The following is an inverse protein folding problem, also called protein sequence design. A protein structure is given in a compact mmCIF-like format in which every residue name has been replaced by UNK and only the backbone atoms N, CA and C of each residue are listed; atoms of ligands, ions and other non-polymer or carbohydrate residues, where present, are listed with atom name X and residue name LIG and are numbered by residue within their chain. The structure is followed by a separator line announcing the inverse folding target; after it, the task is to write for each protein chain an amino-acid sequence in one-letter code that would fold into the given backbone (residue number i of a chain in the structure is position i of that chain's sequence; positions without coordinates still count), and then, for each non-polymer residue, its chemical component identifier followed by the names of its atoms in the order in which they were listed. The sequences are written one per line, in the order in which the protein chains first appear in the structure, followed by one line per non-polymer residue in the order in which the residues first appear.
data_IF_166318535359
#
_entry.id   IF_166318535359
#
_cell.length_a   1.000
_cell.length_b   1.000
_cell.length_c   1.000
_cell.angle_alpha   90.00
_cell.angle_beta   90.00
_cell.angle_gamma   90.00
#
_symmetry.space_group_name_H-M   'P 1'
#
loop_
_entity.id
_entity.type
_entity.pdbx_description
1 polymer ?
#
# COMPACT_ATOMS: atom_id res chain seq x y z
N UNK A 1 -22.47 5.43 5.91
CA UNK A 1 -21.77 4.27 4.64
C UNK A 1 -22.70 3.07 4.60
N UNK A 2 -23.03 2.43 3.83
CA UNK A 2 -23.24 0.86 3.56
C UNK A 2 -22.12 0.37 3.96
N UNK A 3 -22.29 -0.96 4.49
CA UNK A 3 -20.92 -1.87 4.84
C UNK A 3 -20.68 -2.43 3.63
N UNK A 4 -20.95 -2.90 2.58
CA UNK A 4 -20.72 -3.16 1.43
C UNK A 4 -19.65 -2.08 0.60
N UNK A 5 -20.54 -0.91 0.75
CA UNK A 5 -19.46 0.43 0.08
C UNK A 5 -18.03 0.96 0.96
N UNK A 6 -18.29 0.16 2.43
CA UNK A 6 -17.19 0.05 2.63
C UNK A 6 -15.87 -0.81 2.58
N UNK A 7 -16.45 -1.90 2.50
CA UNK A 7 -15.62 -2.84 1.64
C UNK A 7 -15.04 -2.64 0.53
N UNK A 8 -15.81 -2.68 -0.33
CA UNK A 8 -15.43 -2.22 -1.86
C UNK A 8 -14.34 -0.96 -1.56
N UNK A 9 -14.65 0.01 -1.04
CA UNK A 9 -13.92 0.99 -0.71
C UNK A 9 -12.39 0.36 -0.24
N UNK A 10 -12.54 -0.47 0.84
CA UNK A 10 -11.02 -1.00 1.35
C UNK A 10 -10.46 -1.95 0.03
N UNK A 11 -11.29 -2.70 -0.31
CA UNK A 11 -10.64 -3.35 -1.44
C UNK A 11 -9.95 -2.91 -2.49
N UNK A 12 -10.27 -2.25 -2.95
CA UNK A 12 -9.51 -0.88 -4.04
C UNK A 12 -8.53 -0.61 -3.62
N UNK A 13 -8.36 0.33 -2.35
CA UNK A 13 -7.07 1.03 -2.01
C UNK A 13 -6.28 -0.27 -1.64
N UNK A 14 -6.05 -0.89 -1.26
CA UNK A 14 -5.49 -2.10 -0.99
C UNK A 14 -5.02 -2.91 -2.09
N UNK A 15 -5.54 -3.61 -3.16
CA UNK A 15 -5.16 -3.52 -4.69
C UNK A 15 -4.73 -2.37 -5.21
N UNK A 16 -4.67 -1.53 -5.17
CA UNK A 16 -3.83 -0.57 -5.71
C UNK A 16 -2.68 -0.58 -5.28
N UNK A 17 -2.35 -0.48 -3.73
CA UNK A 17 -1.16 -0.53 -3.01
C UNK A 17 -0.53 -2.06 -2.85
N UNK A 18 -1.18 -3.20 -2.97
CA UNK A 18 -0.92 -4.62 -3.90
C UNK A 18 -0.62 -4.57 -4.90
N UNK A 19 -0.78 -4.04 -6.28
CA UNK A 19 -0.48 -4.07 -7.37
C UNK A 19 1.27 -3.32 -7.42
N UNK A 20 1.14 -2.03 -7.48
CA UNK A 20 2.53 -1.23 -7.04
C UNK A 20 3.43 -2.12 -6.49
N UNK A 21 3.19 -2.81 -5.06
CA UNK A 21 4.16 -3.61 -4.20
C UNK A 21 5.23 -4.63 -5.27
N UNK A 22 4.06 -5.47 -5.94
CA UNK A 22 4.45 -6.49 -6.06
C UNK A 22 5.09 -6.17 -7.83
N UNK A 23 4.81 -5.14 -8.44
CA UNK A 23 5.50 -4.42 -9.86
C UNK A 23 7.13 -3.88 -9.40
N UNK A 24 7.06 -3.45 -8.18
CA UNK A 24 8.10 -3.17 -7.31
C UNK A 24 9.18 -4.67 -7.12
N UNK A 25 8.54 -5.71 -6.78
CA UNK A 25 9.57 -7.26 -6.28
C UNK A 25 9.49 -7.56 -7.78
N UNK A 26 8.74 -7.59 -8.70
CA UNK A 26 8.90 -7.89 -10.45
C UNK A 26 10.12 -7.62 -11.07
N UNK A 27 10.58 -5.98 -10.62
CA UNK A 27 11.83 -5.33 -11.07
C UNK A 27 12.68 -5.42 -9.85
N UNK A 28 13.02 -5.83 -9.11
CA UNK A 28 14.31 -6.31 -8.56
C UNK A 28 14.45 -7.66 -8.83
N UNK A 29 13.40 -8.33 -8.46
CA UNK A 29 13.67 -9.90 -8.91
C UNK A 29 13.85 -10.51 -10.50
N UNK A 30 13.80 -9.53 -11.01
CA UNK A 30 14.43 -9.27 -12.19
C UNK A 30 16.02 -9.29 -12.14
N UNK A 31 16.57 -9.12 -11.41
CA UNK A 31 17.85 -8.88 -11.51
C UNK A 31 18.55 -9.73 -10.37
N UNK A 32 17.83 -10.63 -9.88
CA UNK A 32 18.11 -11.54 -8.66
C UNK A 32 18.56 -12.69 -9.19
N UNK A 33 19.78 -12.94 -9.40
CA UNK A 33 19.87 -15.04 -9.45
C UNK A 33 19.16 -15.85 -8.11
N UNK A 34 18.98 -15.65 -7.21
CA UNK A 34 18.34 -16.08 -6.20
C UNK A 34 17.21 -16.06 -5.84
N UNK A 35 16.59 -16.80 -4.49
CA UNK A 35 14.87 -16.36 -3.97
C UNK A 35 15.50 -14.72 -3.41
N UNK A 36 14.00 -14.73 -3.42
CA UNK A 36 13.60 -12.98 -3.12
C UNK A 36 14.14 -13.06 -1.23
N UNK A 37 14.59 -12.47 -0.75
CA UNK A 37 14.72 -11.97 0.42
C UNK A 37 14.67 -10.66 0.67
N UNK A 38 13.77 -10.28 1.95
CA UNK A 38 14.06 -8.81 2.52
C UNK A 38 15.16 -8.27 2.62
N UNK A 39 16.42 -9.02 3.08
CA UNK A 39 17.74 -8.53 2.42
C UNK A 39 18.19 -7.86 1.42
N UNK A 40 17.47 -8.43 0.25
CA UNK A 40 17.51 -8.07 -1.11
C UNK A 40 17.06 -6.72 -1.15
N UNK A 41 16.14 -5.82 -0.61
CA UNK A 41 15.33 -4.53 -0.51
C UNK A 41 16.79 -3.34 0.13
N UNK A 42 17.79 -4.15 0.65
CA UNK A 42 19.30 -3.09 1.40
C UNK A 42 19.70 -2.54 0.06
N UNK A 43 20.21 -1.09 0.32
CA UNK A 43 20.61 -0.34 -0.52
C UNK A 43 19.30 0.17 -1.85
N UNK A 44 18.20 -0.25 -1.56
CA UNK A 44 17.18 0.47 -2.77
C UNK A 44 17.06 1.50 -3.06
N UNK A 45 17.83 2.67 -2.04
CA UNK A 45 17.71 4.06 -1.96
C UNK A 45 18.89 4.32 -2.51
N UNK A 46 20.06 3.53 -2.58
CA UNK A 46 20.94 3.96 -3.34
C UNK A 46 21.04 3.40 -4.98
N UNK A 47 20.35 2.76 -5.09
CA UNK A 47 20.19 2.33 -6.38
C UNK A 47 19.49 2.99 -7.16
N UNK A 48 18.03 2.96 -7.00
CA UNK A 48 16.91 3.76 -7.45
C UNK A 48 16.08 4.77 -5.90
N UNK A 49 16.06 5.51 -5.92
CA UNK A 49 15.50 7.13 -5.28
C UNK A 49 13.97 7.09 -5.25
N UNK A 50 13.68 6.88 -6.41
CA UNK A 50 11.95 6.98 -6.82
C UNK A 50 11.31 5.61 -6.46
N UNK A 51 12.05 3.90 -6.53
CA UNK A 51 11.51 2.89 -6.61
C UNK A 51 11.91 2.78 -5.20
N UNK A 52 12.20 3.36 -4.01
CA UNK A 52 11.87 3.56 -2.77
C UNK A 52 11.15 4.10 -2.29
N UNK A 53 10.61 5.49 -2.48
CA UNK A 53 9.43 6.38 -2.35
C UNK A 53 7.93 5.83 -2.68
N UNK A 54 8.12 5.18 -4.27
CA UNK A 54 7.02 4.15 -4.12
C UNK A 54 6.40 3.02 -3.47
N UNK A 55 7.98 2.76 -2.69
CA UNK A 55 7.75 1.20 -2.25
C UNK A 55 7.31 1.74 -0.60
N UNK A 56 7.75 3.02 -0.43
CA UNK A 56 7.71 3.35 0.71
C UNK A 56 6.33 4.06 0.92
N UNK A 57 5.60 4.68 0.20
CA UNK A 57 4.07 5.15 -0.04
C UNK A 57 2.72 4.10 -0.20
N UNK A 58 3.53 2.95 -0.80
CA UNK A 58 2.65 1.16 -0.70
C UNK A 58 2.62 1.16 0.21
N UNK A 59 3.95 0.80 1.47
CA UNK A 59 4.34 0.25 2.35
C UNK A 59 3.50 1.07 3.71
N UNK A 60 3.48 2.26 3.90
CA UNK A 60 2.66 2.69 4.67
C UNK A 60 1.52 3.00 4.58
N UNK A 61 0.77 3.02 3.22
CA UNK A 61 -0.31 2.66 3.22
C UNK A 61 -0.83 1.47 3.20
N UNK A 62 -0.17 0.29 3.47
CA UNK A 62 -0.83 -0.51 3.81
C UNK A 62 -0.88 -0.72 5.42
N UNK A 63 0.23 -0.09 5.98
CA UNK A 63 0.39 0.22 7.40
C UNK A 63 -0.79 0.91 7.95
N UNK A 64 -1.11 2.03 6.97
CA UNK A 64 -2.65 2.58 7.74
C UNK A 64 -1.86 3.69 7.89
N UNK A 65 -1.52 4.39 7.53
CA UNK A 65 -0.73 5.81 7.74
C UNK A 65 -1.19 7.12 7.20
N UNK A 66 -1.67 7.99 8.28
CA UNK A 66 -2.16 9.49 7.82
C UNK A 66 -2.30 9.71 6.75
N UNK A 67 -2.93 10.09 6.00
CA UNK A 67 -2.79 11.05 4.42
C UNK A 67 -2.83 9.76 3.79
N UNK A 68 -3.08 8.48 3.60
CA UNK A 68 -2.72 7.06 2.71
C UNK A 68 -4.33 6.43 2.81
N UNK A 69 -4.96 5.89 1.33
CA UNK A 69 -5.93 5.87 1.21
C UNK A 69 -6.40 4.27 2.14
N UNK A 70 -5.14 3.60 2.59
CA UNK A 70 -5.41 2.76 3.32
C UNK A 70 -5.96 2.98 4.76
N UNK A 71 -5.30 4.06 5.65
CA UNK A 71 -5.98 4.57 6.81
C UNK A 71 -7.13 5.01 6.05
N UNK A 72 -7.83 5.56 5.66
CA UNK A 72 -9.42 6.03 5.44
C UNK A 72 -10.09 4.82 4.93
N UNK A 73 -9.53 3.76 4.39
CA UNK A 73 -10.26 2.53 4.25
C UNK A 73 -10.29 1.58 5.49
N UNK A 74 -9.53 1.98 6.60
CA UNK A 74 -9.43 1.10 7.31
C UNK A 74 -10.53 2.15 9.03
N UNK A 75 -10.52 3.48 8.47
CA UNK A 75 -10.91 4.12 9.49
C UNK A 75 -12.61 3.82 9.18
N UNK A 76 -12.95 3.99 7.38
CA UNK A 76 -14.53 3.54 7.08
C UNK A 76 -14.88 2.23 8.02
N UNK A 77 -13.65 1.30 7.86
CA UNK A 77 -14.91 0.11 8.14
C UNK A 77 -15.02 0.04 9.37
N UNK A 78 -13.63 0.70 10.40
CA UNK A 78 -13.86 0.67 11.91
C UNK A 78 -15.55 1.61 12.21
N UNK A 79 -15.40 2.24 11.53
CA UNK A 79 -16.61 2.67 12.16
C UNK A 79 -17.99 2.41 11.68
N UNK A 80 -18.33 1.66 10.08
CA UNK A 80 -18.99 0.90 10.58
C UNK A 80 -19.68 -0.10 10.88
N UNK A 81 -18.65 -1.10 11.28
CA UNK A 81 -18.41 -2.12 12.16
C UNK A 81 -19.05 -1.67 13.76
N UNK A 82 -18.60 -0.48 13.98
CA UNK A 82 -18.89 0.20 15.65
C UNK A 82 -20.55 0.20 15.24
N UNK A 83 -20.84 1.24 14.28
CA UNK A 83 -22.09 1.06 13.65
C UNK A 83 -23.14 0.38 13.93
N UNK A 84 -22.82 -1.04 13.88
CA UNK A 84 -23.12 -2.28 13.95
C UNK A 84 -23.14 -2.69 15.01
N UNK A 85 -23.02 -2.23 15.97
CA UNK A 85 -22.53 -3.16 17.23
C UNK A 85 -21.58 -4.35 17.67
N UNK A 86 -20.87 -4.51 16.52
CA UNK A 86 -19.85 -5.61 15.68
C UNK A 86 -18.50 -5.54 16.66
N UNK A 87 -18.45 -5.00 17.71
CA UNK A 87 -17.23 -4.55 18.59
C UNK A 87 -15.73 -5.67 18.66
N UNK A 88 -16.12 -6.72 18.44
CA UNK A 88 -15.40 -7.86 18.44
C UNK A 88 -14.45 -8.11 17.32
N UNK A 89 -15.00 -7.60 16.02
CA UNK A 89 -14.80 -7.50 14.41
C UNK A 89 -14.14 -5.99 14.57
N UNK A 90 -14.26 -4.84 15.59
CA UNK A 90 -13.52 -4.03 15.70
C UNK A 90 -11.84 -4.25 16.72
N UNK A 91 -12.23 -4.87 17.48
CA UNK A 91 -10.95 -5.43 18.32
C UNK A 91 -10.07 -6.30 17.62
N UNK A 92 -10.83 -7.12 16.74
CA UNK A 92 -10.03 -7.59 15.90
C UNK A 92 -9.17 -6.75 14.15
N UNK A 93 -9.77 -6.01 13.99
CA UNK A 93 -9.48 -5.23 13.32
C UNK A 93 -7.86 -4.00 14.01
N UNK A 94 -8.22 -3.58 14.88
CA UNK A 94 -7.53 -2.78 15.58
C UNK A 94 -6.24 -3.58 15.98
N UNK A 95 -6.24 -4.80 16.29
CA UNK A 95 -5.00 -5.15 16.98
C UNK A 95 -3.94 -5.97 15.12
N UNK A 96 -4.99 -6.51 14.74
CA UNK A 96 -4.23 -6.84 12.87
C UNK A 96 -3.61 -5.54 12.48
N UNK A 97 -4.02 -4.46 12.93
CA UNK A 97 -3.64 -3.06 12.45
C UNK A 97 -2.37 -3.09 13.02
N UNK A 98 -2.13 -3.09 14.43
CA UNK A 98 -0.90 -2.35 14.95
C UNK A 98 -0.01 -3.89 14.98
N UNK A 99 -0.06 -5.51 14.96
CA UNK A 99 0.54 -5.86 13.94
C UNK A 99 1.16 -5.92 12.49
N UNK A 100 0.32 -5.23 12.05
CA UNK A 100 0.82 -5.03 10.88
C UNK A 100 1.83 -4.10 10.71
N UNK A 101 1.49 -3.15 11.61
CA UNK A 101 2.55 -1.62 11.51
C UNK A 101 4.73 -2.60 11.55
N UNK A 102 4.59 -3.85 12.08
CA UNK A 102 5.99 -3.86 12.42
C UNK A 102 6.02 -4.74 10.82
N UNK A 103 5.64 -5.34 10.04
CA UNK A 103 5.91 -5.99 8.67
C UNK A 103 5.87 -5.11 7.90
N UNK A 104 5.16 -4.25 7.71
CA UNK A 104 5.27 -3.07 6.85
C UNK A 104 6.06 -2.20 7.05
N UNK A 105 6.59 -1.49 8.08
CA UNK A 105 8.17 -0.56 8.39
C UNK A 105 8.89 -1.19 8.33
N UNK A 106 9.26 -2.83 8.86
CA UNK A 106 10.98 -2.92 8.48
C UNK A 106 11.37 -3.03 6.94
N UNK A 107 10.38 -3.26 6.43
CA UNK A 107 11.06 -3.40 4.69
C UNK A 107 11.50 -2.39 4.28
N UNK A 108 10.32 -1.39 4.60
CA UNK A 108 10.81 0.07 4.50
C UNK A 108 12.22 0.56 5.20
N UNK A 109 12.67 0.65 6.37
CA UNK A 109 13.67 0.73 7.23
C UNK A 109 14.70 -0.31 6.22
N UNK A 110 14.68 -1.26 6.08
CA UNK A 110 15.94 -2.34 4.81
C UNK A 110 15.93 -1.72 3.71
N UNK A 111 14.49 -1.38 3.17
CA UNK A 111 15.37 -0.75 1.75
C UNK A 111 15.51 0.81 1.65
N UNK A 112 15.63 1.63 3.03
CA UNK A 112 15.40 2.99 2.34
C UNK A 112 17.14 3.39 3.45
N UNK A 113 17.25 2.78 4.61
CA UNK A 113 18.07 2.95 5.34
C UNK A 113 20.01 1.91 5.84
N UNK A 114 19.42 0.69 5.22
CA UNK A 114 20.35 -0.53 5.44
C UNK A 114 21.25 -0.31 3.93
N UNK A 115 22.66 -0.63 4.56
CA UNK A 115 23.59 -0.33 3.86
C UNK A 115 23.71 -1.70 2.87
N UNK A 116 23.80 -1.44 1.74
CA UNK A 116 24.26 -2.87 0.66
C UNK A 116 25.48 -3.32 0.80
N UNK A 117 25.79 -4.42 1.18
CA UNK A 117 26.91 -5.44 1.36
C UNK A 117 27.90 -5.50 0.48
N UNK A 118 27.09 -5.53 -0.43
CA UNK A 118 27.75 -5.85 -2.27
C UNK A 118 27.52 -4.00 -2.99
N UNK A 119 28.64 -4.29 -3.64
CA UNK A 119 28.31 -3.43 -4.88
C UNK A 119 27.30 -2.74 -5.32
N UNK A 120 26.56 -1.69 -5.25
CA UNK A 120 25.27 -1.62 -5.72
C UNK A 120 24.97 -0.87 -7.22
N UNK A 121 24.57 -2.07 -8.50
CA UNK A 121 24.17 -1.17 -9.32
C UNK A 121 22.57 -0.60 -9.79
N UNK A 122 22.68 0.14 -10.07
CA UNK A 122 21.72 1.36 -10.67
C UNK A 122 20.69 0.12 -11.39
N UNK A 123 19.25 0.47 -10.40
CA UNK A 123 18.14 0.01 -11.20
C UNK A 123 17.75 0.96 -12.53
N UNK A 124 17.54 0.58 -13.71
CA UNK A 124 17.17 1.82 -14.41
C UNK A 124 15.47 1.10 -15.09
N UNK A 125 14.78 2.07 -14.94
CA UNK A 125 12.90 2.11 -15.17
C UNK A 125 12.68 2.49 -16.33
N UNK A 126 12.30 1.13 -17.12
CA UNK A 126 11.09 1.45 -18.69
C UNK A 126 10.37 2.76 -18.52
N UNK A 127 9.82 3.79 -19.01
CA UNK A 127 9.00 4.32 -19.21
C UNK A 127 7.63 4.24 -18.29
N UNK A 128 7.41 3.03 -19.49
CA UNK A 128 5.90 2.94 -18.76
C UNK A 128 6.43 1.96 -16.72
N UNK A 129 6.87 1.55 -16.62
CA UNK A 129 7.26 1.32 -14.97
C UNK A 129 6.82 2.57 -13.85
N UNK A 130 7.82 3.56 -14.66
CA UNK A 130 7.81 4.78 -14.03
C UNK A 130 6.42 5.13 -14.09
N UNK A 131 5.50 5.39 -15.03
CA UNK A 131 4.22 5.55 -15.51
C UNK A 131 3.68 5.53 -14.38
N UNK A 132 3.66 3.71 -14.44
CA UNK A 132 2.62 2.95 -13.56
C UNK A 132 2.77 3.41 -12.36
N UNK A 133 3.67 3.12 -11.45
CA UNK A 133 4.04 3.21 -9.95
C UNK A 133 3.66 4.92 -9.62
N UNK A 134 4.47 5.78 -10.48
CA UNK A 134 3.54 6.81 -10.37
C UNK A 134 2.17 7.74 -10.21
N UNK A 135 1.07 6.93 -11.15
CA UNK A 135 -0.04 6.21 -10.99
C UNK A 135 -0.62 5.98 -9.66
N UNK A 136 0.02 4.77 -9.39
CA UNK A 136 -0.59 4.32 -8.23
C UNK A 136 -0.37 4.31 -7.25
N UNK A 137 0.90 4.83 -6.68
CA UNK A 137 1.54 6.35 -5.86
C UNK A 137 0.58 7.61 -5.81
N UNK A 138 0.46 7.97 -6.27
CA UNK A 138 -0.68 9.32 -6.80
C UNK A 138 -2.08 8.67 -6.10
N UNK A 139 -2.48 7.88 -6.82
CA UNK A 139 -3.79 7.17 -6.19
C UNK A 139 -3.79 6.65 -4.72
N UNK A 140 -2.95 6.25 -4.48
CA UNK A 140 -2.56 5.97 -3.01
C UNK A 140 -2.91 7.01 -2.38
N UNK A 141 -2.31 8.22 -2.20
CA UNK A 141 -2.50 9.40 -2.04
C UNK A 141 -3.50 10.16 -1.66
N UNK A 142 -4.17 10.33 -3.44
CA UNK A 142 -4.79 11.40 -3.69
C UNK A 142 -6.28 10.64 -2.56
N UNK A 143 -6.44 9.45 -2.93
CA UNK A 143 -8.05 8.51 -2.28
C UNK A 143 -7.64 8.64 -1.12
N UNK A 144 -6.84 8.97 -0.54
CA UNK A 144 -5.94 9.09 1.31
C UNK A 144 -6.29 10.93 1.52
N UNK A 145 -6.67 11.61 0.77
CA UNK A 145 -6.63 13.28 0.70
C UNK A 145 -7.78 13.09 0.68
N UNK A 146 -8.60 12.77 -0.25
CA UNK A 146 -10.03 13.25 -0.94
C UNK A 146 -10.75 11.83 -0.98
N UNK A 147 -11.37 11.47 0.18
CA UNK A 147 -11.78 9.78 -0.07
C UNK A 147 -13.08 10.24 -0.58
N UNK A 148 -14.00 11.28 -0.82
CA UNK A 148 -15.15 11.28 -1.55
C UNK A 148 -15.35 10.44 -2.72
N UNK A 149 -14.33 10.86 -3.61
CA UNK A 149 -14.22 10.70 -4.92
C UNK A 149 -14.05 9.23 -5.21
N UNK A 150 -13.37 8.22 -4.42
CA UNK A 150 -13.91 6.97 -4.24
C UNK A 150 -14.65 6.31 -3.65
N UNK A 151 -15.22 6.77 -2.64
CA UNK A 151 -16.57 6.72 -2.05
C UNK A 151 -17.90 6.85 -3.15
N UNK A 152 -17.76 7.57 -3.61
CA UNK A 152 -18.74 8.31 -4.50
C UNK A 152 -19.22 7.68 -5.76
N UNK A 153 -18.20 6.92 -6.08
CA UNK A 153 -18.26 5.54 -7.10
C UNK A 153 -18.38 4.28 -6.55
N UNK A 154 -17.84 4.09 -5.51
CA UNK A 154 -18.24 2.78 -4.75
C UNK A 154 -19.89 2.53 -4.41
N UNK A 155 -20.43 3.66 -4.36
CA UNK A 155 -22.21 4.32 -4.17
C UNK A 155 -22.53 3.71 -5.09
N UNK A 156 -22.24 4.39 -6.30
CA UNK A 156 -22.81 4.57 -7.42
C UNK A 156 -22.73 2.91 -7.96
N UNK A 157 -21.28 2.73 -8.00
CA UNK A 157 -21.37 0.94 -8.28
C UNK A 157 -22.26 -0.25 -7.69
N UNK A 158 -22.91 0.09 -6.60
CA UNK A 158 -23.62 -0.75 -5.70
C UNK A 158 -25.46 -0.36 -6.12
N UNK A 159 -25.37 1.00 -6.43
CA UNK A 159 -26.55 1.44 -6.81
C UNK A 159 -27.39 0.90 -7.85
N UNK A 160 -25.93 0.62 -8.98
CA UNK A 160 -26.25 0.56 -10.25
C UNK A 160 -26.60 -1.29 -10.57
N UNK A 161 -25.57 -1.80 -9.66
CA UNK A 161 -25.33 -3.33 -10.19
C UNK A 161 -25.36 -4.66 -9.44
N UNK A 162 -25.69 -4.06 -7.50
CA UNK A 162 -26.20 -4.61 -6.38
C UNK A 162 -27.53 -4.73 -6.07
#
# INVERSE_FOLDING_TARGET
MNGTSASLFYITAYTIQLIGIFTIFTIISGKLSSDFSIENLSGLFVENKFLTICFSIFMLGLAGIPLTSGFISKFILITNLWSYESYVLVVILMLSTVAGFYFYLRPIWVAAIDKPETPVERITLKRSQILSLSALSFATIFFGLLPNSLINISRWVIQNYL
#
